data_IF_213601784557
#
_entry.id   IF_213601784557
#
_cell.length_a   1.000
_cell.length_b   1.000
_cell.length_c   1.000
_cell.angle_alpha   90.00
_cell.angle_beta   90.00
_cell.angle_gamma   90.00
#
_symmetry.space_group_name_H-M   'P 1'
#
loop_
_entity.id
_entity.type
_entity.pdbx_description
1 polymer ?
#
# COMPACT_ATOMS: atom_id res chain seq x y z
N UNK A 1 15.51 12.63 5.40
CA UNK A 1 13.90 11.51 5.48
C UNK A 1 13.78 10.88 6.89
N UNK A 2 12.82 10.66 6.96
CA UNK A 2 12.12 9.75 8.08
C UNK A 2 11.55 9.15 7.68
N UNK A 3 11.28 7.94 8.61
CA UNK A 3 10.58 6.62 8.17
C UNK A 3 8.71 7.09 8.80
N UNK A 4 7.88 7.18 7.89
CA UNK A 4 6.69 6.79 8.72
C UNK A 4 6.02 5.35 8.49
N UNK A 5 5.15 4.99 9.08
CA UNK A 5 4.66 4.18 9.78
C UNK A 5 3.61 4.51 9.69
N UNK A 6 2.30 3.53 8.41
CA UNK A 6 1.32 3.72 8.57
C UNK A 6 0.19 2.44 7.58
N UNK A 7 -1.13 2.48 7.63
CA UNK A 7 -1.97 1.06 7.17
C UNK A 7 -2.52 2.06 5.96
N UNK A 8 -2.72 1.48 5.05
CA UNK A 8 -3.75 1.39 4.09
C UNK A 8 -4.62 0.69 3.70
N UNK A 9 -5.99 0.88 3.73
CA UNK A 9 -7.06 -0.53 3.68
C UNK A 9 -7.18 -0.15 1.82
N UNK A 10 -6.98 -1.26 0.98
CA UNK A 10 -7.11 -1.36 -0.22
C UNK A 10 -8.52 -2.33 -0.81
N UNK A 11 -9.11 -1.78 -2.08
CA UNK A 11 -10.44 -2.20 -2.83
C UNK A 11 -9.44 -2.81 -4.32
N UNK A 12 -10.53 -3.38 -4.60
CA UNK A 12 -10.04 -3.78 -5.72
C UNK A 12 -9.65 -5.59 -6.20
N UNK A 13 -8.89 -6.26 -6.94
CA UNK A 13 -8.29 -7.10 -6.77
C UNK A 13 -7.95 -8.43 -5.52
N UNK A 14 -8.06 -9.67 -5.30
CA UNK A 14 -6.92 -9.89 -4.41
C UNK A 14 -5.63 -9.66 -4.25
N UNK A 15 -5.13 -9.07 -2.82
CA UNK A 15 -3.53 -8.24 -3.19
C UNK A 15 -2.80 -9.50 -2.42
N UNK A 16 -3.39 -10.86 -1.95
CA UNK A 16 -2.55 -11.85 -1.68
C UNK A 16 -2.44 -12.71 -2.82
N UNK A 17 -2.81 -12.43 -4.35
CA UNK A 17 -2.15 -13.33 -5.35
C UNK A 17 -1.08 -12.89 -5.87
N UNK A 18 -0.45 -13.69 -6.34
CA UNK A 18 1.36 -13.67 -6.24
C UNK A 18 1.25 -12.38 -7.56
N UNK A 19 0.91 -12.65 -9.02
CA UNK A 19 0.74 -11.20 -9.69
C UNK A 19 0.63 -10.39 -9.05
N UNK A 20 -0.43 -9.96 -7.80
CA UNK A 20 -0.56 -9.00 -7.95
C UNK A 20 0.44 -8.53 -6.51
N UNK A 21 1.07 -9.54 -5.95
CA UNK A 21 2.00 -9.28 -4.96
C UNK A 21 3.60 -8.53 -5.54
N UNK A 22 3.66 -9.30 -6.49
CA UNK A 22 4.19 -8.54 -7.73
C UNK A 22 4.79 -7.47 -8.13
N UNK A 23 3.86 -7.34 -8.70
CA UNK A 23 3.08 -5.86 -9.57
C UNK A 23 3.31 -4.68 -8.70
N UNK A 24 2.69 -5.14 -7.19
CA UNK A 24 3.14 -4.20 -5.89
C UNK A 24 4.56 -4.16 -5.59
N UNK A 25 5.08 -4.89 -5.47
CA UNK A 25 6.49 -4.89 -4.82
C UNK A 25 7.34 -3.73 -6.13
N UNK A 26 7.03 -4.35 -7.67
CA UNK A 26 7.54 -3.67 -8.92
C UNK A 26 7.22 -2.02 -9.15
N UNK A 27 5.76 -2.10 -8.83
CA UNK A 27 5.25 -0.29 -8.34
C UNK A 27 5.94 0.34 -7.41
N UNK A 28 6.88 -0.04 -6.52
CA UNK A 28 7.15 0.33 -5.27
C UNK A 28 6.75 0.27 -4.18
N UNK A 29 6.09 -0.63 -3.88
CA UNK A 29 5.23 -1.22 -2.03
C UNK A 29 6.11 -2.13 -1.49
N UNK A 30 7.74 -2.02 -2.16
CA UNK A 30 8.88 -2.96 -1.66
C UNK A 30 8.57 -2.55 -0.06
N UNK A 31 8.21 -1.51 0.22
CA UNK A 31 8.12 -1.43 1.86
C UNK A 31 6.99 -1.58 2.05
N UNK A 32 6.19 -2.63 1.83
CA UNK A 32 4.49 -2.54 2.88
C UNK A 32 4.78 -4.03 3.16
N UNK A 33 3.96 -4.36 3.41
CA UNK A 33 3.36 -6.23 4.07
C UNK A 33 2.09 -5.87 4.26
N UNK A 34 1.17 -7.00 3.42
CA UNK A 34 0.34 -7.10 2.54
C UNK A 34 -0.30 -7.85 3.75
N UNK A 35 -1.49 -7.78 4.55
CA UNK A 35 -2.17 -8.65 5.24
C UNK A 35 -3.78 -8.88 4.55
N UNK A 36 -4.51 -9.35 5.44
CA UNK A 36 -6.20 -8.81 5.16
C UNK A 36 -6.59 -9.71 7.14
N UNK A 37 -7.66 -9.01 7.02
CA UNK A 37 -8.36 -9.45 8.11
C UNK A 37 -9.94 -8.98 8.24
N UNK A 38 -10.70 -10.05 8.68
CA UNK A 38 -12.29 -10.21 8.53
C UNK A 38 -12.90 -9.89 6.99
N UNK A 39 -12.14 -10.06 6.13
CA UNK A 39 -12.52 -9.92 4.64
C UNK A 39 -12.03 -8.43 4.00
N UNK A 40 -11.16 -7.52 4.61
CA UNK A 40 -11.03 -6.54 4.45
C UNK A 40 -9.63 -6.18 4.37
N UNK A 41 -8.59 -6.13 3.06
CA UNK A 41 -7.07 -6.23 2.76
C UNK A 41 -6.10 -5.06 3.07
N UNK A 42 -5.17 -4.68 3.56
CA UNK A 42 -4.41 -3.96 3.31
C UNK A 42 -3.32 -4.03 3.43
N UNK A 43 -2.44 -2.97 3.61
CA UNK A 43 -0.45 -2.87 3.33
C UNK A 43 -0.48 -2.14 4.68
N UNK A 44 0.42 -2.27 4.98
CA UNK A 44 1.04 -2.02 6.83
C UNK A 44 2.49 -1.58 5.87
N UNK A 45 2.94 -0.26 5.89
CA UNK A 45 4.06 0.64 5.68
C UNK A 45 4.82 0.70 5.84
N UNK A 46 6.21 0.52 5.76
CA UNK A 46 7.44 2.13 6.65
C UNK A 46 8.19 2.63 5.89
N UNK A 47 7.55 3.77 5.48
CA UNK A 47 8.36 3.99 3.98
C UNK A 47 8.60 5.34 4.42
N UNK A 48 10.10 5.91 3.82
CA UNK A 48 11.07 6.89 3.66
C UNK A 48 10.21 8.33 2.94
N UNK A 49 10.01 9.19 3.49
CA UNK A 49 9.62 10.24 2.61
C UNK A 49 10.50 11.57 3.43
N UNK A 50 10.32 12.52 3.00
CA UNK A 50 10.61 13.93 3.19
C UNK A 50 9.42 14.51 4.13
N UNK A 51 8.17 14.38 4.21
CA UNK A 51 6.75 14.48 5.27
C UNK A 51 5.86 13.17 4.80
N UNK A 52 5.42 13.24 6.60
CA UNK A 52 4.01 11.79 6.08
C UNK A 52 3.21 12.09 4.91
N UNK A 53 2.39 13.16 4.75
CA UNK A 53 1.84 13.79 3.62
C UNK A 53 2.25 13.06 1.90
N UNK A 54 3.78 13.31 2.13
CA UNK A 54 4.48 12.80 0.53
C UNK A 54 4.72 11.07 1.09
N UNK A 55 4.83 10.77 2.12
CA UNK A 55 5.04 9.21 2.40
C UNK A 55 3.50 8.17 2.05
N UNK A 56 2.67 9.13 2.23
CA UNK A 56 1.20 8.50 2.12
C UNK A 56 0.50 8.70 0.85
N UNK A 57 0.64 9.89 0.37
CA UNK A 57 0.17 10.13 -1.17
C UNK A 57 1.27 9.37 -2.14
N UNK A 58 2.62 9.30 -2.20
CA UNK A 58 3.24 8.11 -3.31
C UNK A 58 3.18 6.80 -2.61
N UNK A 59 2.56 6.53 -1.74
CA UNK A 59 2.03 4.98 -1.66
C UNK A 59 1.08 4.52 -1.96
N UNK A 60 -0.51 5.77 -1.63
CA UNK A 60 -1.87 5.68 -2.77
C UNK A 60 -1.42 5.80 -4.36
N UNK A 61 -0.18 6.55 -4.98
CA UNK A 61 -0.11 6.85 -6.43
C UNK A 61 0.33 5.28 -6.53
N UNK A 62 1.36 4.44 -5.90
CA UNK A 62 1.90 2.91 -6.77
C UNK A 62 1.19 1.91 -6.45
N UNK A 63 0.31 2.16 -5.34
CA UNK A 63 -0.73 1.32 -5.08
C UNK A 63 -2.36 1.05 -6.22
N UNK A 64 -2.56 2.54 -6.71
CA UNK A 64 -2.88 2.60 -7.82
C UNK A 64 -2.83 2.62 -9.55
N UNK A 65 -1.30 2.46 -9.12
CA UNK A 65 -0.90 2.18 -10.74
C UNK A 65 -0.83 0.67 -10.81
N UNK A 66 -1.40 -0.30 -9.24
CA UNK A 66 -1.42 -1.94 -9.57
C UNK A 66 -2.99 -1.83 -9.77
N UNK A 67 -2.85 -2.54 -11.22
CA UNK A 67 -3.90 -3.37 -11.48
C UNK A 67 -5.52 -3.04 -10.69
N UNK A 68 -6.49 -2.26 -11.30
CA UNK A 68 -7.49 -1.64 -10.68
C UNK A 68 -7.50 -1.21 -9.28
N UNK A 69 -6.32 -1.33 -8.79
CA UNK A 69 -6.51 -1.02 -6.80
C UNK A 69 -6.74 0.43 -6.42
N UNK A 70 -7.95 0.21 -5.33
CA UNK A 70 -7.66 1.45 -4.79
C UNK A 70 -7.69 2.15 -3.78
N UNK A 71 -7.11 3.07 -3.43
CA UNK A 71 -6.71 3.00 -1.83
C UNK A 71 -8.22 3.57 -1.07
N UNK A 72 -9.04 3.30 0.00
CA UNK A 72 -10.02 3.54 0.21
C UNK A 72 -10.24 4.29 1.59
N UNK A 73 -9.20 4.00 2.75
CA UNK A 73 -8.77 4.85 3.78
C UNK A 73 -7.55 4.33 4.32
N UNK A 74 -6.47 5.10 5.06
CA UNK A 74 -5.88 5.40 5.96
C UNK A 74 -6.12 5.21 7.12
N UNK A 75 -5.40 4.40 7.98
CA UNK A 75 -5.78 3.70 9.16
C UNK A 75 -4.42 4.31 10.15
N UNK A 76 -4.49 5.28 11.20
CA UNK A 76 -3.00 5.66 12.00
C UNK A 76 -3.19 4.82 13.56
#
# INVERSE_FOLDING_TARGET
MYSYSFTLVVDGPDIQEDAIIDALFENGCDDGTVGRSDGIQFIIFDREAASFAEAVQSAIDDIERTLELKTVHQVN
#
